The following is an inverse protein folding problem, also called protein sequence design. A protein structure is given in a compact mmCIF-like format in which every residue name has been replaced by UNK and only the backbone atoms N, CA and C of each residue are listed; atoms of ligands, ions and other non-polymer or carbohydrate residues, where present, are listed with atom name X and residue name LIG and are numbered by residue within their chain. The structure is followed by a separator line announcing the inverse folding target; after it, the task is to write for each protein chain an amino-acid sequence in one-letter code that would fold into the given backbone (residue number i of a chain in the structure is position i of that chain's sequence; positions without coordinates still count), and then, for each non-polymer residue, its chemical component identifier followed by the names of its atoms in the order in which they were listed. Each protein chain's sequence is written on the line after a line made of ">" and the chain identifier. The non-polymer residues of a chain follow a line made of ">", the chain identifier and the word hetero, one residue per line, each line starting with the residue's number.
data_IF_924598111182
#
_entry.id   IF_924598111182
#
_cell.length_a   1.000
_cell.length_b   1.000
_cell.length_c   1.000
_cell.angle_alpha   90.00
_cell.angle_beta   90.00
_cell.angle_gamma   90.00
#
_symmetry.space_group_name_H-M   'P 1'
#
loop_
_entity.id
_entity.type
_entity.pdbx_description
1 polymer ?
#
# COMPACT_ATOMS: atom_id res chain seq x y z
N UNK A 1 5.23 3.53 -15.88
CA UNK A 1 6.24 1.97 -15.84
C UNK A 1 5.76 0.86 -14.68
N UNK A 2 5.49 0.04 -14.99
CA UNK A 2 5.15 -1.26 -14.25
C UNK A 2 5.75 -1.28 -13.04
N UNK A 3 5.72 -2.28 -12.02
CA UNK A 3 6.41 -2.84 -11.28
C UNK A 3 6.52 -4.60 -12.13
N UNK A 4 7.52 -5.31 -12.23
CA UNK A 4 7.43 -6.23 -13.09
C UNK A 4 6.79 -7.47 -12.42
N UNK A 5 6.01 -8.22 -13.43
CA UNK A 5 5.09 -8.75 -13.28
C UNK A 5 5.31 -10.23 -12.87
N UNK A 6 6.56 -11.05 -12.60
CA UNK A 6 7.12 -11.79 -11.80
C UNK A 6 7.47 -11.51 -10.57
N UNK A 7 7.83 -10.20 -10.14
CA UNK A 7 7.70 -9.61 -8.77
C UNK A 7 6.65 -9.88 -8.36
N UNK A 8 5.47 -9.33 -8.89
CA UNK A 8 3.88 -9.37 -8.16
C UNK A 8 3.26 -11.02 -8.12
N UNK A 9 3.94 -11.68 -9.01
CA UNK A 9 3.13 -13.17 -8.92
C UNK A 9 4.39 -13.90 -7.71
N UNK A 10 5.71 -13.69 -7.83
CA UNK A 10 6.45 -14.04 -6.26
C UNK A 10 5.79 -13.59 -4.79
N UNK A 11 5.22 -12.12 -4.66
CA UNK A 11 5.02 -11.57 -3.32
C UNK A 11 3.41 -12.72 -2.84
N UNK A 12 2.47 -12.77 -4.13
CA UNK A 12 1.51 -13.41 -4.32
C UNK A 12 1.42 -15.09 -3.32
N UNK A 13 3.15 -15.48 -3.68
CA UNK A 13 3.03 -16.88 -3.93
C UNK A 13 3.58 -17.00 -2.08
N UNK A 14 4.64 -16.02 -2.10
CA UNK A 14 4.71 -15.87 -0.53
C UNK A 14 3.75 -15.50 0.38
N UNK A 15 2.68 -14.72 -0.15
CA UNK A 15 1.35 -14.98 0.94
C UNK A 15 1.05 -15.65 1.19
N UNK A 16 0.68 -16.54 0.14
CA UNK A 16 -0.29 -17.71 -0.01
C UNK A 16 0.59 -18.55 0.89
N UNK A 17 1.82 -18.73 0.58
CA UNK A 17 2.65 -19.72 1.61
C UNK A 17 2.72 -19.68 3.01
N UNK A 18 2.06 -18.65 3.72
CA UNK A 18 2.07 -17.93 5.07
C UNK A 18 0.58 -17.32 5.54
N UNK A 19 -0.25 -18.13 4.41
CA UNK A 19 -1.37 -17.70 4.80
C UNK A 19 -2.05 -17.66 6.10
N UNK A 20 -2.26 -18.72 6.89
CA UNK A 20 -2.53 -19.05 8.16
C UNK A 20 -2.08 -18.23 9.23
N UNK A 21 -1.02 -17.44 9.04
CA UNK A 21 -0.31 -16.43 9.83
C UNK A 21 -0.62 -14.94 9.18
N UNK A 22 -1.58 -15.03 8.13
CA UNK A 22 -2.00 -13.70 8.12
C UNK A 22 -3.16 -13.36 9.06
N UNK A 23 -3.55 -12.00 9.41
CA UNK A 23 -4.59 -11.68 10.59
C UNK A 23 -5.70 -11.61 9.41
N UNK A 24 -6.77 -11.75 9.43
CA UNK A 24 -8.22 -11.43 8.94
C UNK A 24 -8.42 -10.45 10.04
N UNK A 25 -8.61 -9.42 8.95
CA UNK A 25 -9.36 -7.97 9.63
C UNK A 25 -10.97 -8.29 8.86
N UNK A 26 -11.93 -8.18 9.74
CA UNK A 26 -13.36 -8.22 9.97
C UNK A 26 -14.10 -7.65 10.77
N UNK A 27 -14.76 -6.59 10.07
CA UNK A 27 -15.94 -5.61 10.85
C UNK A 27 -17.08 -5.25 9.87
N UNK A 28 -17.42 -4.43 10.29
CA UNK A 28 -18.95 -3.87 9.32
C UNK A 28 -18.15 -2.94 8.08
N UNK A 29 -17.23 -2.33 7.67
CA UNK A 29 -16.49 -1.74 7.25
C UNK A 29 -15.43 -2.56 6.06
N UNK A 30 -15.20 -3.42 6.61
CA UNK A 30 -14.02 -4.20 6.14
C UNK A 30 -14.08 -5.71 6.43
N UNK A 31 -13.87 -6.55 4.87
CA UNK A 31 -13.41 -7.92 5.35
C UNK A 31 -11.74 -8.22 4.17
N UNK A 32 -11.02 -8.39 4.79
CA UNK A 32 -9.62 -8.85 3.95
C UNK A 32 -9.00 -9.70 4.68
N UNK A 33 -7.66 -10.20 4.10
CA UNK A 33 -6.48 -10.79 5.68
C UNK A 33 -5.08 -9.68 5.05
N UNK A 34 -4.72 -9.48 6.17
CA UNK A 34 -3.28 -8.50 5.95
C UNK A 34 -1.69 -9.47 6.37
N UNK A 35 -1.04 -9.15 5.82
CA UNK A 35 0.30 -9.72 6.50
C UNK A 35 1.52 -8.64 6.33
N UNK A 36 2.19 -8.63 7.36
CA UNK A 36 3.35 -7.72 7.74
C UNK A 36 4.81 -8.16 7.32
N UNK A 37 5.39 -7.79 6.24
CA UNK A 37 6.42 -8.51 5.40
C UNK A 37 7.32 -8.39 6.60
N UNK A 38 7.95 -7.41 7.27
CA UNK A 38 8.33 -7.11 7.99
C UNK A 38 9.05 -8.49 9.03
N UNK A 39 8.00 -9.26 9.71
CA UNK A 39 7.53 -9.96 10.48
C UNK A 39 8.23 -11.37 9.96
N UNK A 40 9.02 -11.65 9.01
CA UNK A 40 8.91 -12.94 8.44
C UNK A 40 9.82 -12.81 7.59
N UNK A 41 11.12 -13.84 7.47
CA UNK A 41 12.60 -13.40 6.67
C UNK A 41 12.67 -13.82 5.28
N UNK A 42 11.40 -14.98 5.05
CA UNK A 42 10.89 -15.35 3.35
C UNK A 42 11.26 -13.99 2.65
N UNK A 43 10.60 -12.79 3.31
CA UNK A 43 10.36 -11.65 2.38
C UNK A 43 11.81 -10.59 2.42
N UNK A 44 12.82 -10.98 2.88
CA UNK A 44 14.03 -10.34 3.17
C UNK A 44 14.93 -10.12 2.17
N UNK A 45 14.34 -11.37 0.75
CA UNK A 45 15.03 -11.33 -0.58
C UNK A 45 14.36 -10.24 -1.77
N UNK A 46 13.27 -9.47 -1.25
CA UNK A 46 12.21 -9.24 -2.24
C UNK A 46 11.83 -8.02 -1.75
N UNK A 47 12.35 -8.05 -0.02
CA UNK A 47 11.97 -6.62 0.39
C UNK A 47 12.39 -5.50 -0.16
N UNK A 48 13.94 -5.05 -0.22
CA UNK A 48 15.13 -4.43 -0.48
C UNK A 48 14.32 -3.65 -2.34
N UNK A 49 14.18 -4.47 -3.13
CA UNK A 49 13.39 -4.70 -4.48
C UNK A 49 12.21 -3.67 -4.42
N UNK A 50 11.09 -4.38 -3.68
CA UNK A 50 10.02 -3.60 -3.24
C UNK A 50 10.00 -2.11 -2.88
N UNK A 51 10.80 -1.55 -1.77
CA UNK A 51 11.07 -0.42 -1.51
C UNK A 51 11.71 0.67 -2.58
N UNK A 52 12.43 -0.60 -3.30
CA UNK A 52 13.29 0.66 -4.35
C UNK A 52 12.21 0.70 -5.43
N UNK A 53 11.22 0.03 -5.62
CA UNK A 53 10.03 0.29 -6.55
C UNK A 53 9.19 1.14 -5.80
N UNK A 54 9.00 0.81 -5.00
CA UNK A 54 8.12 2.20 -4.23
C UNK A 54 8.41 3.56 -4.20
N UNK A 55 9.85 3.59 -3.65
CA UNK A 55 10.86 5.19 -3.63
C UNK A 55 10.82 5.71 -4.95
N UNK A 56 10.95 4.98 -5.86
CA UNK A 56 11.40 5.22 -7.40
C UNK A 56 9.85 5.75 -8.03
N UNK A 57 8.46 5.40 -7.51
CA UNK A 57 7.50 5.46 -7.91
C UNK A 57 7.16 6.82 -7.35
N UNK A 58 6.96 6.93 -5.75
CA UNK A 58 6.38 8.23 -5.15
C UNK A 58 7.49 8.94 -5.75
N UNK A 59 9.27 8.84 -6.25
CA UNK A 59 10.01 9.85 -6.71
C UNK A 59 9.49 10.58 -8.08
N UNK A 60 8.81 9.74 -8.71
CA UNK A 60 8.07 10.35 -9.95
C UNK A 60 6.80 10.67 -9.73
N UNK A 61 5.98 10.78 -8.78
CA UNK A 61 4.65 10.84 -8.32
C UNK A 61 5.25 12.87 -7.71
N UNK A 62 6.04 12.84 -7.04
CA UNK A 62 6.77 13.68 -6.66
C UNK A 62 7.12 14.70 -7.72
N UNK A 63 7.45 14.34 -8.83
CA UNK A 63 8.17 15.39 -9.69
C UNK A 63 6.71 16.19 -10.84
N UNK A 64 5.53 15.83 -10.25
CA UNK A 64 4.44 16.12 -10.88
C UNK A 64 3.94 17.67 -10.23
N UNK A 65 4.37 17.88 -9.00
CA UNK A 65 4.20 18.73 -7.96
C UNK A 65 5.27 19.72 -7.99
N UNK A 66 6.39 19.57 -8.62
CA UNK A 66 7.73 20.44 -8.73
C UNK A 66 8.13 20.57 -7.15
N UNK A 67 7.90 19.44 -6.11
CA UNK A 67 8.48 19.71 -5.16
C UNK A 67 7.74 20.49 -3.69
N UNK A 68 7.13 21.36 -4.12
CA UNK A 68 6.78 22.50 -3.38
C UNK A 68 5.34 21.74 -2.30
N UNK A 69 4.84 20.89 -2.36
CA UNK A 69 4.11 19.96 -1.56
C UNK A 69 4.82 18.84 -0.49
N UNK A 70 6.31 18.60 -0.54
CA UNK A 70 6.57 17.78 0.06
C UNK A 70 7.10 18.41 1.00
N UNK A 71 7.59 17.37 2.30
CA UNK A 71 8.09 17.58 3.44
C UNK A 71 9.32 17.33 3.49
N UNK A 72 10.57 17.41 3.44
CA UNK A 72 11.93 16.94 3.04
C UNK A 72 12.56 16.15 3.62
N UNK A 73 11.69 15.28 4.59
CA UNK A 73 11.98 13.98 5.36
C UNK A 73 10.81 13.11 5.70
N UNK A 74 10.97 11.95 5.16
CA UNK A 74 9.88 10.56 5.60
C UNK A 74 9.73 9.17 5.87
N UNK A 75 9.27 9.01 6.57
CA UNK A 75 9.40 7.78 6.77
C UNK A 75 8.15 6.76 6.20
N UNK A 76 8.46 5.23 6.30
CA UNK A 76 7.81 4.44 5.83
C UNK A 76 7.26 3.93 6.82
N UNK A 77 5.72 3.44 6.92
CA UNK A 77 5.15 2.52 7.79
C UNK A 77 5.49 1.16 7.31
N UNK A 78 5.43 0.32 8.37
CA UNK A 78 5.55 -0.91 8.04
C UNK A 78 5.04 -1.82 6.16
N UNK A 79 5.09 -2.21 5.51
CA UNK A 79 4.57 -2.67 4.58
C UNK A 79 3.94 -3.60 4.92
N UNK A 80 2.76 -4.10 4.49
CA UNK A 80 1.45 -4.84 4.20
C UNK A 80 1.14 -5.30 2.99
N UNK A 81 0.90 -6.85 3.33
CA UNK A 81 0.13 -7.13 1.80
C UNK A 81 -1.39 -7.46 2.63
N UNK A 82 -1.97 -7.23 1.38
CA UNK A 82 -3.72 -7.54 1.51
C UNK A 82 -3.92 -8.36 0.72
N UNK A 83 -5.03 -9.65 1.17
CA UNK A 83 -5.90 -10.22 0.63
C UNK A 83 -7.14 -9.98 0.56
N UNK A 84 -8.17 -9.79 -0.79
CA UNK A 84 -9.13 -9.56 -0.65
C UNK A 84 -9.57 -10.94 -1.34
N UNK A 85 -10.84 -11.96 -0.56
CA UNK A 85 -11.03 -12.94 -1.13
C UNK A 85 -12.74 -12.67 -2.34
N UNK A 86 -12.96 -13.44 -2.77
CA UNK A 86 -14.16 -13.04 -3.60
C UNK A 86 -15.50 -12.50 -2.34
N UNK A 87 -16.00 -11.35 -2.72
CA UNK A 87 -16.71 -10.80 -1.51
C UNK A 87 -15.99 -9.97 -0.85
N UNK A 88 -14.57 -9.68 -0.21
CA UNK A 88 -13.72 -9.05 0.52
C UNK A 88 -13.88 -7.59 -0.08
N UNK A 89 -13.96 -6.76 0.77
CA UNK A 89 -14.49 -5.03 0.44
C UNK A 89 -13.42 -4.67 1.58
N UNK A 90 -13.16 -3.38 1.36
CA UNK A 90 -12.92 -2.06 2.34
C UNK A 90 -14.14 -1.15 1.84
N UNK A 91 -15.04 -0.62 2.55
CA UNK A 91 -15.95 0.24 2.57
C UNK A 91 -15.26 1.39 2.32
N UNK A 92 -16.34 2.70 2.30
CA UNK A 92 -15.96 3.92 2.02
C UNK A 92 -15.31 4.52 3.37
N UNK A 93 -14.17 5.21 3.11
CA UNK A 93 -13.11 5.37 4.61
C UNK A 93 -12.20 6.82 4.10
N UNK A 94 -11.41 7.06 4.97
CA UNK A 94 -10.23 7.69 4.67
C UNK A 94 -9.58 6.98 5.79
N UNK A 95 -7.94 7.11 5.22
CA UNK A 95 -6.84 6.13 6.25
C UNK A 95 -6.52 7.32 7.38
N UNK A 96 -6.48 8.41 7.41
CA UNK A 96 -6.50 9.43 8.44
C UNK A 96 -7.51 9.86 9.22
N UNK A 97 -7.70 8.90 10.51
CA UNK A 97 -9.04 9.30 11.03
C UNK A 97 -8.90 9.37 12.40
N UNK A 98 -7.57 10.20 13.26
CA UNK A 98 -7.24 10.32 14.41
C UNK A 98 -5.50 10.72 14.65
N UNK A 99 -5.95 10.47 15.75
CA UNK A 99 -4.30 11.13 16.69
C UNK A 99 -3.16 10.05 16.28
N UNK A 100 -3.73 8.81 16.07
CA UNK A 100 -2.71 7.68 15.62
C UNK A 100 -1.89 7.10 14.25
N UNK A 101 -3.12 8.13 13.36
CA UNK A 101 -3.38 8.19 11.78
C UNK A 101 -2.18 9.80 11.05
N UNK A 102 -2.72 10.64 12.04
CA UNK A 102 -2.64 11.89 11.58
C UNK A 102 -0.83 12.60 11.06
N UNK A 103 -0.26 11.50 11.32
CA UNK A 103 1.34 11.67 10.69
C UNK A 103 1.58 11.05 9.03
N UNK A 104 0.37 10.13 8.91
CA UNK A 104 0.11 9.81 7.56
C UNK A 104 0.24 11.25 6.55
N UNK A 105 1.19 10.86 5.58
CA UNK A 105 1.05 11.78 4.45
C UNK A 105 0.91 11.64 2.92
N UNK A 106 1.07 10.38 2.61
CA UNK A 106 1.19 9.56 1.64
C UNK A 106 0.46 8.44 1.73
N UNK A 107 -0.58 7.90 1.09
CA UNK A 107 -1.01 6.33 0.94
C UNK A 107 -0.41 5.99 -0.55
N UNK A 108 0.43 4.78 -0.27
CA UNK A 108 0.24 4.10 -1.87
C UNK A 108 0.60 2.39 -1.91
N UNK A 109 0.15 2.26 -2.61
CA UNK A 109 0.08 0.45 -3.04
C UNK A 109 -0.01 0.07 -4.27
N UNK A 110 0.28 -1.32 -4.25
CA UNK A 110 0.38 -1.52 -6.14
C UNK A 110 -0.37 -2.99 -5.89
N UNK A 111 -0.94 -2.66 -7.05
CA UNK A 111 -1.94 -3.98 -7.30
C UNK A 111 -1.21 -5.33 -7.65
N UNK A 112 -1.18 -6.21 -7.27
CA UNK A 112 -0.52 -7.91 -6.98
C UNK A 112 -1.18 -8.64 -8.40
N UNK A 113 -2.12 -8.24 -8.45
CA UNK A 113 -3.67 -9.08 -8.84
C UNK A 113 -3.68 -8.50 -10.32
N UNK A 114 -4.67 -8.60 -11.20
CA UNK A 114 -5.59 -8.16 -12.21
C UNK A 114 -6.67 -8.74 -11.72
N UNK A 115 -7.77 -7.26 -11.61
CA UNK A 115 -9.30 -7.91 -11.11
C UNK A 115 -9.83 -6.86 -11.80
N UNK A 116 -11.27 -7.28 -12.52
CA UNK A 116 -11.83 -6.26 -13.49
C UNK A 116 -12.78 -5.84 -12.38
N UNK A 117 -13.55 -6.44 -11.33
CA UNK A 117 -14.28 -5.45 -10.22
C UNK A 117 -13.90 -5.21 -9.23
N UNK A 118 -12.39 -5.53 -8.61
CA UNK A 118 -11.70 -5.17 -7.74
C UNK A 118 -10.83 -3.69 -7.21
N UNK A 119 -11.53 -3.06 -8.01
CA UNK A 119 -11.38 -1.33 -8.51
C UNK A 119 -11.23 -0.49 -7.05
N UNK A 120 -10.17 -0.08 -7.06
CA UNK A 120 -10.22 1.10 -5.76
C UNK A 120 -11.27 2.51 -6.65
N UNK A 121 -12.17 3.25 -5.89
CA UNK A 121 -12.87 3.85 -6.10
C UNK A 121 -13.22 4.90 -5.15
N UNK A 122 -12.58 5.93 -5.57
CA UNK A 122 -13.02 7.59 -5.27
C UNK A 122 -14.41 8.06 -5.38
N UNK A 123 -14.54 9.25 -4.80
CA UNK A 123 -15.46 9.62 -4.77
C UNK A 123 -16.27 10.26 -6.32
N UNK A 124 -15.27 10.71 -6.85
CA UNK A 124 -15.53 10.87 -8.75
C UNK A 124 -14.55 10.38 -9.86
N UNK A 125 -13.81 9.37 -8.94
CA UNK A 125 -12.97 8.36 -9.85
C UNK A 125 -12.69 7.35 -9.50
N UNK A 126 -12.13 6.07 -10.11
CA UNK A 126 -11.86 4.78 -10.24
C UNK A 126 -11.04 4.32 -10.65
N UNK A 127 -9.76 3.81 -9.98
CA UNK A 127 -8.67 2.67 -10.31
C UNK A 127 -9.05 1.82 -10.87
N UNK A 128 -8.54 1.49 -11.97
CA UNK A 128 -8.77 -0.44 -12.47
C UNK A 128 -7.75 -1.57 -11.92
N UNK A 129 -7.75 -2.30 -11.00
CA UNK A 129 -7.10 -3.30 -10.12
C UNK A 129 -6.01 -4.04 -11.43
N UNK A 130 -5.02 -3.38 -11.70
CA UNK A 130 -4.04 -3.71 -12.74
C UNK A 130 -2.96 -4.46 -12.35
N UNK A 131 -2.28 -5.22 -12.61
CA UNK A 131 -1.35 -6.10 -11.70
C UNK A 131 -0.22 -5.25 -12.22
N UNK A 132 0.70 -5.01 -11.02
CA UNK A 132 2.00 -4.35 -11.06
C UNK A 132 1.29 -2.26 -11.12
N UNK A 133 0.21 -2.04 -11.61
CA UNK A 133 0.30 -0.58 -10.76
C UNK A 133 0.39 0.25 -9.75
N UNK A 134 0.29 0.87 -9.72
CA UNK A 134 0.43 1.62 -8.17
C UNK A 134 -0.10 2.92 -8.14
N UNK A 135 -0.74 3.13 -7.28
CA UNK A 135 -1.78 4.00 -6.69
C UNK A 135 -0.98 4.49 -5.49
N UNK A 136 -1.35 6.78 -5.91
CA UNK A 136 -0.84 7.32 -4.78
C UNK A 136 -1.41 8.09 -4.75
N UNK A 137 -2.00 8.33 -3.41
CA UNK A 137 -3.11 9.43 -2.78
C UNK A 137 -2.79 9.86 -1.17
N UNK A 138 -3.30 11.23 -1.31
CA UNK A 138 -3.41 11.59 -0.01
C UNK A 138 -4.24 10.87 1.13
N UNK A 139 -3.92 10.35 2.39
CA UNK A 139 -5.21 9.54 3.20
C UNK A 139 -5.66 10.16 3.64
N UNK A 140 -6.62 11.29 3.54
CA UNK A 140 -6.97 12.03 4.61
C UNK A 140 -8.53 12.79 3.62
N UNK A 141 -9.51 13.28 4.63
CA UNK A 141 -9.71 13.95 3.84
C UNK A 141 -9.66 15.02 2.99
N UNK A 142 -10.18 15.31 1.42
CA UNK A 142 -11.53 14.73 0.87
C UNK A 142 -11.40 13.65 0.00
N UNK A 143 -10.02 12.76 0.18
CA UNK A 143 -9.88 11.56 -0.57
C UNK A 143 -10.57 10.29 0.31
N UNK A 144 -11.77 10.68 0.27
CA UNK A 144 -12.42 8.98 0.59
C UNK A 144 -12.73 8.02 -0.84
N UNK A 145 -12.37 7.11 -0.02
CA UNK A 145 -12.20 5.52 -0.92
C UNK A 145 -13.06 4.61 -0.58
N UNK A 146 -13.07 3.46 -1.38
CA UNK A 146 -13.29 2.33 -0.93
C UNK A 146 -12.60 1.07 -2.28
N UNK A 147 -12.02 -0.07 -1.52
CA UNK A 147 -11.48 -1.08 -2.12
C UNK A 147 -12.88 -2.38 -2.50
N UNK A 148 -13.25 -1.96 -3.58
CA UNK A 148 -14.48 -2.84 -4.28
C UNK A 148 -14.11 -4.38 -4.30
N UNK A 149 -15.27 -4.96 -3.82
CA UNK A 149 -15.00 -6.19 -3.89
C UNK A 149 -14.69 -7.34 -4.88
N UNK A 150 -13.86 -8.01 -5.04
CA UNK A 150 -13.33 -9.10 -6.22
C UNK A 150 -14.81 -10.27 -6.46
N UNK A 151 -15.21 -10.64 -7.72
CA UNK A 151 -15.94 -11.70 -7.77
C UNK A 151 -15.26 -12.79 -7.39
N UNK A 152 -14.65 -13.33 -9.12
CA UNK A 152 -14.60 -14.65 -9.05
C UNK A 152 -12.92 -15.07 -8.18
N UNK A 153 -11.88 -14.31 -8.58
CA UNK A 153 -10.73 -14.42 -8.31
C UNK A 153 -9.85 -13.33 -6.98
N UNK A 154 -9.02 -13.65 -6.42
CA UNK A 154 -8.77 -12.95 -5.24
C UNK A 154 -7.93 -11.75 -5.60
N UNK A 155 -8.06 -11.10 -4.94
CA UNK A 155 -7.10 -9.48 -5.06
C UNK A 155 -6.57 -9.52 -3.85
N UNK A 156 -4.89 -9.04 -4.68
CA UNK A 156 -3.84 -8.67 -3.54
C UNK A 156 -3.13 -7.20 -3.90
N UNK A 157 -2.85 -6.93 -2.96
CA UNK A 157 -1.99 -5.69 -2.85
C UNK A 157 -0.76 -4.85 -1.73
N UNK A 158 -0.06 -4.54 -2.20
CA UNK A 158 0.74 -4.71 -1.46
C UNK A 158 1.18 -2.81 -0.84
N UNK A 159 1.59 -2.83 0.31
CA UNK A 159 1.56 -0.94 0.16
C UNK A 159 1.91 -0.80 1.65
N UNK A 160 2.22 0.67 1.74
CA UNK A 160 2.65 1.05 2.81
C UNK A 160 2.31 2.97 3.06
N UNK A 161 2.05 3.71 3.84
CA UNK A 161 2.08 4.56 4.61
C UNK A 161 3.40 5.92 4.24
N UNK A 162 3.70 6.94 4.02
CA UNK A 162 4.54 7.73 4.09
C UNK A 162 4.20 8.30 5.03
N UNK A 163 4.96 8.65 5.97
CA UNK A 163 5.03 10.20 7.39
C UNK A 163 5.72 11.01 7.57
N UNK A 164 5.02 12.15 7.95
CA UNK A 164 6.42 13.28 8.59
C UNK A 164 7.09 12.61 9.08
N UNK A 165 8.08 13.42 9.04
CA UNK A 165 9.31 12.57 10.27
C UNK A 165 9.00 13.34 11.37
N UNK A 166 8.27 13.01 12.61
CA UNK A 166 8.66 13.60 13.82
C UNK A 166 9.31 12.51 14.98
N UNK A 167 10.29 12.80 15.72
CA UNK A 167 11.67 12.65 16.43
C UNK A 167 10.34 11.98 17.38
N UNK A 168 9.35 13.02 17.99
CA UNK A 168 8.61 12.56 19.06
C UNK A 168 7.36 10.91 19.36
N UNK A 169 7.71 10.21 17.67
CA UNK A 169 6.18 10.00 17.47
C UNK A 169 6.61 8.22 17.47
N UNK A 170 7.99 7.58 17.47
CA UNK A 170 8.38 6.20 17.17
C UNK A 170 8.42 5.90 16.20
N UNK A 171 8.39 6.55 14.85
CA UNK A 171 7.81 6.10 13.65
C UNK A 171 8.98 5.42 13.10
N UNK A 172 8.63 4.37 12.62
CA UNK A 172 9.37 2.56 12.21
C UNK A 172 10.57 3.36 11.10
N UNK A 173 11.39 2.62 11.35
CA UNK A 173 13.30 2.61 10.79
C UNK A 173 13.41 3.03 9.57
N UNK A 174 12.75 3.01 8.65
CA UNK A 174 12.82 3.07 7.35
C UNK A 174 13.30 5.11 7.78
N UNK A 175 13.90 5.67 6.78
CA UNK A 175 14.18 6.94 6.42
C UNK A 175 14.14 6.74 4.89
N UNK A 176 13.53 7.75 4.28
CA UNK A 176 13.69 7.75 3.07
C UNK A 176 14.88 8.65 2.54
N UNK A 177 15.96 9.05 3.32
CA UNK A 177 16.91 9.78 3.04
C UNK A 177 18.04 8.19 2.83
N UNK A 178 17.08 6.99 3.22
CA UNK A 178 18.36 6.12 2.71
C UNK A 178 18.58 5.48 1.64
N UNK A 179 17.69 5.48 1.15
CA UNK A 179 16.66 4.73 -0.15
C UNK A 179 16.63 5.51 -1.60
N UNK A 180 16.85 7.25 -0.81
CA UNK A 180 16.72 8.38 -1.82
C UNK A 180 18.05 8.61 -2.54
N UNK A 181 19.04 8.41 -1.79
CA UNK A 181 20.41 9.06 -2.26
C UNK A 181 21.00 8.09 -3.22
N UNK A 182 21.21 7.92 -4.99
CA UNK A 182 22.60 7.26 -5.53
C UNK A 182 21.91 8.83 -6.80
#
# INVERSE_FOLDING_TARGET
>A
MFCPILFCDNLVKLFDDEVELSVLRQTSIHNFSELHIEQFDKFDKVKGSLINCMVEKVGLYKTQFKDICFPPTLKFEPIKIKRYLPGGYFDWHVDVTGHTSMSRYLAFFIYLTDNEEGKTRFLNTAVDCKKGSMVIFPPMWPWVHRGEPPIETPKYIVGSYLHYNSPAWGAPNYMWSEYGRN
#
